data_IF_487210186726
#
_entry.id   IF_487210186726
#
_cell.length_a   1.000
_cell.length_b   1.000
_cell.length_c   1.000
_cell.angle_alpha   90.00
_cell.angle_beta   90.00
_cell.angle_gamma   90.00
#
_symmetry.space_group_name_H-M   'P 1'
#
loop_
_entity.id
_entity.type
_entity.pdbx_description
1 polymer ?
#
# COMPACT_ATOMS: atom_id res chain seq x y z
N UNK A 1 20.78 -0.54 19.15
CA UNK A 1 19.59 -0.20 18.39
C UNK A 1 19.70 -0.24 16.96
N UNK A 2 19.20 -1.11 16.37
CA UNK A 2 19.11 -1.54 14.83
C UNK A 2 19.06 -0.68 13.77
N UNK A 3 18.99 0.72 13.91
CA UNK A 3 19.34 2.26 13.35
C UNK A 3 17.74 2.41 12.52
N UNK A 4 17.02 1.10 12.61
CA UNK A 4 15.97 1.87 11.49
C UNK A 4 15.02 2.92 12.62
N UNK A 5 14.24 3.70 11.30
CA UNK A 5 13.44 4.88 11.80
C UNK A 5 12.14 4.12 12.35
N UNK A 6 11.32 5.08 12.92
CA UNK A 6 9.91 4.56 13.48
C UNK A 6 9.14 5.96 13.84
N UNK A 7 8.02 5.34 12.83
CA UNK A 7 7.18 6.60 13.12
C UNK A 7 5.44 5.75 13.28
N UNK A 8 4.83 6.47 14.02
CA UNK A 8 3.44 6.17 14.06
C UNK A 8 2.53 6.79 13.41
N UNK A 9 3.20 6.75 12.16
CA UNK A 9 2.17 7.53 11.41
C UNK A 9 2.30 6.65 9.10
N UNK A 10 2.00 6.07 9.18
CA UNK A 10 1.71 5.12 8.31
C UNK A 10 2.08 5.85 6.69
N UNK A 11 1.46 7.28 6.45
CA UNK A 11 1.60 7.71 5.74
C UNK A 11 2.90 8.27 5.41
N UNK A 12 3.52 8.76 6.22
CA UNK A 12 5.19 8.96 6.29
C UNK A 12 5.91 7.90 6.16
N UNK A 13 5.33 6.58 6.52
CA UNK A 13 6.14 5.36 6.01
C UNK A 13 6.18 5.32 4.34
N UNK A 14 5.08 5.29 3.47
CA UNK A 14 4.48 5.54 2.47
C UNK A 14 5.19 6.53 1.65
N UNK A 15 5.52 7.72 2.26
CA UNK A 15 6.57 8.70 1.37
C UNK A 15 7.97 8.29 1.41
N UNK A 16 8.45 7.84 2.45
CA UNK A 16 9.56 7.85 2.28
C UNK A 16 10.41 5.94 2.02
N UNK A 17 9.52 5.28 0.97
CA UNK A 17 9.26 3.79 0.76
C UNK A 17 9.43 4.09 -0.80
N UNK A 18 10.27 3.17 -1.72
CA UNK A 18 10.17 2.58 -2.33
C UNK A 18 9.41 1.14 -2.76
N UNK A 19 9.72 0.58 -1.42
CA UNK A 19 9.35 -1.11 -1.64
C UNK A 19 8.49 -0.70 -0.20
N UNK A 20 7.14 -1.06 -0.25
CA UNK A 20 6.49 -0.98 0.58
C UNK A 20 5.66 -2.46 1.41
N UNK A 21 6.25 -3.00 2.49
CA UNK A 21 5.85 -4.02 3.25
C UNK A 21 4.68 -3.77 3.87
N UNK A 22 3.70 -4.34 3.20
CA UNK A 22 2.04 -4.52 4.63
C UNK A 22 2.66 -5.99 5.44
N UNK A 23 3.20 -6.00 6.59
CA UNK A 23 3.43 -6.71 7.41
C UNK A 23 2.24 -6.57 8.90
N UNK A 24 1.06 -6.26 8.77
CA UNK A 24 -0.02 -6.55 9.34
C UNK A 24 -0.64 -7.74 9.11
N UNK A 25 -1.79 -8.25 10.41
CA UNK A 25 -2.64 -8.98 10.39
C UNK A 25 -3.85 -8.45 9.23
N UNK A 26 -4.18 -9.81 8.99
CA UNK A 26 -5.11 -9.76 7.25
C UNK A 26 -6.01 -9.12 7.21
N UNK A 27 -6.85 -8.76 8.55
CA UNK A 27 -8.03 -7.96 8.68
C UNK A 27 -7.73 -6.54 8.81
N UNK A 28 -6.94 -6.36 9.06
CA UNK A 28 -6.43 -4.77 9.16
C UNK A 28 -5.88 -4.40 7.58
N UNK A 29 -5.42 -5.30 6.67
CA UNK A 29 -4.74 -4.43 5.34
C UNK A 29 -5.97 -3.62 4.43
N UNK A 30 -7.51 -3.75 4.66
CA UNK A 30 -8.00 -2.68 3.71
C UNK A 30 -8.28 -1.82 4.49
N UNK A 31 -8.32 -1.54 6.06
CA UNK A 31 -8.10 -0.02 6.60
C UNK A 31 -6.33 0.52 6.37
N UNK A 32 -5.58 0.03 6.15
CA UNK A 32 -4.52 0.32 5.62
C UNK A 32 -4.47 1.06 4.37
N UNK A 33 -4.90 0.13 3.58
CA UNK A 33 -4.93 0.48 1.77
C UNK A 33 -6.05 1.60 1.84
N UNK A 34 -7.14 1.80 2.33
CA UNK A 34 -7.72 2.83 2.35
C UNK A 34 -7.36 4.26 3.11
N UNK A 35 -5.84 4.26 3.92
CA UNK A 35 -6.10 5.48 4.23
C UNK A 35 -4.57 6.01 3.75
N UNK A 36 -3.45 5.00 3.36
CA UNK A 36 -2.84 5.08 2.73
C UNK A 36 -2.64 5.13 0.66
N UNK A 37 -3.45 5.06 0.66
CA UNK A 37 -4.25 4.76 -1.14
C UNK A 37 -4.18 5.70 -1.96
N UNK A 38 -4.44 7.20 -1.42
CA UNK A 38 -3.91 8.71 -2.15
C UNK A 38 -2.87 8.95 -1.76
N UNK A 39 -1.95 8.19 -1.32
CA UNK A 39 -0.44 8.65 -0.88
C UNK A 39 0.42 7.43 -2.52
N UNK A 40 -0.12 6.44 -2.69
CA UNK A 40 0.47 5.52 -3.28
C UNK A 40 0.94 6.08 -5.31
N UNK A 41 2.03 5.90 -5.20
CA UNK A 41 2.50 6.81 -6.48
C UNK A 41 2.88 5.51 -7.74
N UNK A 42 3.71 5.38 -8.66
CA UNK A 42 3.84 4.58 -9.37
C UNK A 42 5.26 4.62 -8.98
N UNK A 43 6.14 4.99 -8.38
CA UNK A 43 7.65 4.42 -8.05
C UNK A 43 6.78 2.85 -7.14
N UNK A 44 6.31 3.29 -6.41
CA UNK A 44 5.74 2.58 -4.84
C UNK A 44 5.74 0.50 -5.57
N UNK A 45 6.43 -0.05 -4.78
CA UNK A 45 6.10 -1.53 -4.82
C UNK A 45 5.48 -1.91 -3.71
N UNK A 46 4.15 -2.38 -3.88
CA UNK A 46 3.65 -3.02 -2.28
C UNK A 46 3.92 -4.35 -2.56
N UNK A 47 4.63 -4.91 -1.02
CA UNK A 47 4.39 -6.26 -1.19
C UNK A 47 4.00 -6.76 0.15
N UNK A 48 2.78 -7.75 0.12
CA UNK A 48 1.95 -7.96 0.77
C UNK A 48 2.36 -9.29 1.39
N UNK A 49 2.66 -9.19 3.16
CA UNK A 49 2.62 -10.40 3.54
C UNK A 49 1.65 -11.25 4.48
N UNK A 50 0.11 -10.45 4.05
CA UNK A 50 -0.61 -10.94 4.95
C UNK A 50 -0.91 -12.11 4.50
N UNK A 51 -1.01 -13.68 5.06
CA UNK A 51 -1.72 -14.29 4.80
C UNK A 51 -3.95 -14.06 3.99
N UNK A 52 -3.67 -15.01 3.26
CA UNK A 52 -5.25 -15.06 2.58
C UNK A 52 -5.38 -13.99 1.73
N UNK A 53 -4.60 -12.70 2.10
CA UNK A 53 -4.59 -11.89 0.63
C UNK A 53 -4.60 -11.74 -0.28
N UNK A 54 -5.42 -11.95 -1.05
CA UNK A 54 -5.17 -11.80 -2.36
C UNK A 54 -5.08 -10.37 -3.20
N UNK A 55 -3.77 -10.64 -3.81
CA UNK A 55 -3.59 -9.74 -5.21
C UNK A 55 -4.84 -8.26 -5.40
N UNK A 56 -6.21 -9.46 -6.01
CA UNK A 56 -6.96 -8.83 -6.82
C UNK A 56 -7.49 -8.01 -5.42
N UNK A 57 -7.72 -8.25 -4.46
CA UNK A 57 -7.93 -7.78 -3.50
C UNK A 57 -7.75 -6.27 -3.20
N UNK A 58 -6.02 -5.97 -3.32
CA UNK A 58 -5.38 -5.09 -3.02
C UNK A 58 -5.47 -4.29 -4.29
N UNK A 59 -5.54 -4.53 -5.59
CA UNK A 59 -5.56 -3.95 -6.51
C UNK A 59 -6.65 -3.19 -6.93
N UNK A 60 -8.06 -3.86 -6.18
CA UNK A 60 -9.23 -3.35 -6.45
C UNK A 60 -9.66 -1.87 -5.16
N UNK A 61 -9.00 -1.99 -4.30
CA UNK A 61 -8.91 -0.77 -2.96
C UNK A 61 -7.50 0.41 -3.95
N UNK A 62 -6.80 -0.33 -4.42
CA UNK A 62 -5.62 1.17 -4.65
C UNK A 62 -6.20 1.48 -5.65
N UNK A 63 -6.68 0.65 -6.97
CA UNK A 63 -7.68 0.95 -8.22
C UNK A 63 -8.63 2.13 -8.50
N UNK A 64 -9.59 2.22 -6.96
CA UNK A 64 -9.52 3.40 -6.40
C UNK A 64 -8.76 4.78 -6.29
N UNK A 65 -7.99 4.60 -6.32
CA UNK A 65 -7.32 6.12 -6.37
C UNK A 65 -6.37 6.12 -7.31
N UNK A 66 -5.83 5.05 -8.19
CA UNK A 66 -4.93 5.08 -9.12
C UNK A 66 -5.44 4.17 -10.13
N UNK A 67 -6.42 4.48 -11.25
CA UNK A 67 -6.44 3.56 -11.86
C UNK A 67 -5.02 3.25 -12.84
N UNK A 68 -4.91 1.71 -13.27
CA UNK A 68 -3.86 1.54 -13.79
C UNK A 68 -3.47 2.15 -14.70
N UNK A 69 -2.00 2.12 -15.10
CA UNK A 69 -1.61 2.99 -16.30
C UNK A 69 -1.72 2.03 -17.38
N UNK A 70 -2.81 2.85 -18.44
CA UNK A 70 -3.31 2.02 -19.80
C UNK A 70 -5.05 2.11 -19.85
N UNK A 71 -5.70 2.42 -18.65
CA UNK A 71 -7.37 2.83 -18.16
C UNK A 71 -7.15 4.32 -18.79
N UNK A 72 -7.40 4.70 -19.87
CA UNK A 72 -7.43 6.02 -19.99
C UNK A 72 -9.16 5.83 -20.83
N UNK A 73 -10.23 5.79 -20.14
CA UNK A 73 -11.40 6.01 -20.48
C UNK A 73 -11.08 7.08 -21.73
N UNK A 74 -11.83 6.39 -22.91
CA UNK A 74 -11.97 7.12 -23.99
C UNK A 74 -13.47 7.73 -23.78
#
# INVERSE_FOLDING_TARGET
KMGVKLTPHNKETVQHSDVLFLAVKPHIIPFILDEIGADIEDRHIVVSCAAGVTISSIEKKLSAFRPAPGSSAA
#
